data_IF_958633799599
#
_entry.id   IF_958633799599
#
_cell.length_a   1.000
_cell.length_b   1.000
_cell.length_c   1.000
_cell.angle_alpha   90.00
_cell.angle_beta   90.00
_cell.angle_gamma   90.00
#
_symmetry.space_group_name_H-M   'P 1'
#
loop_
_entity.id
_entity.type
_entity.pdbx_description
1 polymer ?
#
# COMPACT_ATOMS: atom_id res chain seq x y z
N UNK A 1 10.93 -61.42 -11.12
CA UNK A 1 11.04 -60.50 -10.01
C UNK A 1 10.29 -58.91 -10.20
N UNK A 2 9.00 -59.10 -9.81
CA UNK A 2 8.20 -57.86 -10.07
C UNK A 2 7.90 -57.25 -8.63
N UNK A 3 7.89 -56.14 -8.55
CA UNK A 3 7.96 -55.61 -7.04
C UNK A 3 6.16 -54.67 -7.60
N UNK A 4 5.51 -54.59 -6.85
CA UNK A 4 3.83 -54.14 -6.97
C UNK A 4 4.37 -52.93 -5.96
N UNK A 5 4.01 -51.24 -6.40
CA UNK A 5 3.94 -50.68 -5.18
C UNK A 5 2.81 -50.32 -5.49
N UNK A 6 2.19 -50.28 -3.58
CA UNK A 6 0.83 -49.03 -3.33
C UNK A 6 1.68 -48.69 -2.58
N UNK A 7 1.07 -47.60 -2.63
CA UNK A 7 0.92 -46.37 -1.23
C UNK A 7 0.53 -45.09 -1.93
N UNK A 8 -0.61 -44.50 -0.92
CA UNK A 8 -1.19 -43.35 -0.93
C UNK A 8 -1.54 -41.85 -1.57
N UNK A 9 -2.92 -42.74 -2.33
CA UNK A 9 -3.71 -41.14 -2.29
C UNK A 9 -3.54 -40.06 -1.09
N UNK A 10 -2.83 -38.49 -1.38
CA UNK A 10 -3.54 -37.61 -0.84
C UNK A 10 -4.33 -37.03 -0.41
N UNK A 11 -5.31 -36.82 0.68
CA UNK A 11 -6.85 -36.03 0.66
C UNK A 11 -6.52 -34.43 0.64
N UNK A 12 -7.47 -34.15 -0.36
CA UNK A 12 -7.52 -32.71 -0.30
C UNK A 12 -6.82 -31.39 1.25
N UNK A 13 -6.50 -31.28 0.98
CA UNK A 13 -6.08 -29.96 1.96
C UNK A 13 -5.03 -28.58 1.22
N UNK A 14 -6.25 -28.15 0.32
CA UNK A 14 -5.68 -26.75 0.09
C UNK A 14 -5.67 -25.50 0.53
N UNK A 15 -4.88 -26.16 1.45
CA UNK A 15 -4.05 -24.34 2.29
C UNK A 15 -2.81 -24.19 1.55
N UNK A 16 -3.75 -23.28 0.65
CA UNK A 16 -2.46 -22.46 0.00
C UNK A 16 -1.51 -21.34 1.11
N UNK A 17 -0.12 -21.64 1.64
CA UNK A 17 0.53 -21.61 2.45
C UNK A 17 0.50 -19.73 2.39
N UNK A 18 0.21 -19.68 4.02
CA UNK A 18 0.44 -18.26 4.28
C UNK A 18 1.92 -17.55 3.00
N UNK A 19 1.64 -16.07 2.50
CA UNK A 19 2.68 -15.92 1.82
C UNK A 19 3.11 -15.22 2.95
N UNK A 20 4.20 -15.88 3.63
CA UNK A 20 5.13 -14.80 4.52
C UNK A 20 5.42 -14.10 3.96
N UNK A 21 5.25 -12.88 4.32
CA UNK A 21 5.59 -11.34 3.95
C UNK A 21 6.86 -11.38 4.62
N UNK A 22 7.94 -11.79 4.11
CA UNK A 22 9.26 -11.88 3.96
C UNK A 22 9.58 -10.89 3.75
N UNK A 23 8.95 -9.60 3.19
CA UNK A 23 9.43 -7.85 3.25
C UNK A 23 10.18 -8.06 4.57
N UNK A 24 11.64 -8.02 4.64
CA UNK A 24 12.65 -7.53 5.42
C UNK A 24 12.17 -6.21 5.53
N UNK A 25 11.92 -5.64 6.59
CA UNK A 25 11.44 -4.47 6.72
C UNK A 25 12.72 -4.00 7.05
N UNK A 26 13.30 -3.14 5.73
CA UNK A 26 14.42 -2.01 6.12
C UNK A 26 14.50 -1.43 7.53
N UNK A 27 15.57 -0.57 7.71
CA UNK A 27 15.46 0.44 9.05
C UNK A 27 14.10 1.16 9.30
N UNK A 28 13.67 0.77 9.66
CA UNK A 28 12.40 1.86 10.85
C UNK A 28 12.42 3.34 10.33
N UNK A 29 11.53 3.52 9.23
CA UNK A 29 11.62 5.24 8.63
C UNK A 29 10.52 5.99 9.78
N UNK A 30 11.70 6.10 10.73
CA UNK A 30 10.81 6.60 11.90
C UNK A 30 10.57 8.57 11.02
N UNK A 31 9.12 8.38 10.90
CA UNK A 31 9.06 9.69 10.04
C UNK A 31 7.66 9.88 11.60
N UNK A 32 8.57 10.65 11.78
CA UNK A 32 7.26 11.52 13.14
C UNK A 32 6.48 12.17 12.49
N UNK A 33 5.33 11.72 13.36
CA UNK A 33 4.09 11.98 12.58
C UNK A 33 3.28 13.93 12.40
N UNK A 34 4.15 14.54 13.53
CA UNK A 34 4.38 15.58 13.29
C UNK A 34 5.21 16.96 12.31
N UNK A 35 6.25 16.04 12.08
CA UNK A 35 7.41 16.50 11.18
C UNK A 35 6.61 15.82 10.07
N UNK A 36 6.01 15.08 10.04
CA UNK A 36 5.12 14.52 8.61
C UNK A 36 4.03 15.87 7.99
N UNK A 37 3.11 16.42 9.06
CA UNK A 37 2.18 17.36 8.83
C UNK A 37 3.26 18.68 8.34
N UNK A 38 3.87 19.18 8.69
CA UNK A 38 4.57 19.88 8.03
C UNK A 38 5.79 19.69 7.13
N UNK A 39 6.01 18.62 6.72
CA UNK A 39 6.88 18.50 5.29
C UNK A 39 5.90 18.30 4.81
N UNK A 40 4.79 17.76 4.37
CA UNK A 40 4.37 17.25 3.26
C UNK A 40 3.10 18.41 2.94
N UNK A 41 3.45 18.96 1.67
CA UNK A 41 2.54 19.94 0.53
C UNK A 41 2.22 19.64 -0.18
N UNK A 42 1.17 20.13 -0.87
CA UNK A 42 0.32 20.22 -2.23
C UNK A 42 1.55 20.54 -3.29
N UNK A 43 1.49 19.88 -4.27
CA UNK A 43 2.63 19.22 -4.95
C UNK A 43 3.93 19.15 -4.76
N UNK A 44 4.40 18.79 -3.70
CA UNK A 44 5.95 18.70 -3.27
C UNK A 44 6.33 16.91 -4.23
N UNK A 45 7.45 17.80 -4.75
CA UNK A 45 8.14 16.86 -5.74
C UNK A 45 8.92 15.52 -5.12
N UNK A 46 8.71 13.97 -5.78
CA UNK A 46 9.15 12.99 -5.30
C UNK A 46 10.59 13.62 -4.95
N UNK A 47 11.73 13.99 -5.53
CA UNK A 47 13.07 14.86 -5.11
C UNK A 47 12.96 15.40 -4.06
N UNK A 48 12.04 16.02 -3.89
CA UNK A 48 12.61 16.64 -2.85
C UNK A 48 11.55 16.18 -0.90
N UNK A 49 11.00 14.74 -1.89
CA UNK A 49 10.75 13.93 -0.15
C UNK A 49 12.01 12.39 -0.47
N UNK A 50 12.75 12.55 -1.33
CA UNK A 50 13.99 11.23 -1.71
C UNK A 50 14.99 12.41 -0.90
N UNK A 51 15.13 13.46 -1.02
CA UNK A 51 16.09 13.96 -0.14
C UNK A 51 15.94 14.38 1.41
N UNK A 52 14.55 14.59 1.68
CA UNK A 52 14.84 14.47 3.43
C UNK A 52 14.84 13.06 3.67
N UNK A 53 14.06 12.73 3.11
CA UNK A 53 14.01 10.40 3.35
C UNK A 53 14.09 10.35 2.57
N UNK A 54 15.50 10.23 2.53
CA UNK A 54 16.18 8.99 1.03
C UNK A 54 16.29 7.82 1.29
N UNK A 55 15.79 7.36 2.97
CA UNK A 55 15.72 5.29 2.77
C UNK A 55 14.07 5.59 2.94
N UNK A 56 13.77 5.06 1.53
CA UNK A 56 12.68 4.20 1.24
C UNK A 56 12.45 2.89 1.47
N UNK A 57 11.51 2.20 1.59
CA UNK A 57 11.13 0.63 1.40
C UNK A 57 10.77 0.28 0.01
N UNK A 58 10.57 1.10 -0.74
CA UNK A 58 9.88 1.04 -2.17
C UNK A 58 10.08 2.24 -2.53
N UNK A 59 10.74 2.52 -3.73
CA UNK A 59 10.16 3.38 -5.05
C UNK A 59 9.71 2.94 -6.31
N UNK A 60 8.64 3.37 -7.40
CA UNK A 60 8.09 2.41 -8.22
C UNK A 60 8.03 3.68 -9.29
N UNK A 61 8.50 3.72 -10.19
CA UNK A 61 8.46 4.48 -11.20
C UNK A 61 7.76 3.72 -12.02
N UNK A 62 6.86 4.06 -13.06
CA UNK A 62 6.09 3.78 -14.45
C UNK A 62 6.29 4.13 -15.49
N UNK A 63 6.31 3.44 -16.44
CA UNK A 63 6.78 4.01 -17.79
C UNK A 63 5.39 4.64 -18.46
N UNK A 64 3.97 4.30 -17.87
CA UNK A 64 3.30 4.75 -18.24
C UNK A 64 2.38 5.01 -16.37
N UNK A 65 1.31 6.05 -16.68
CA UNK A 65 0.62 6.53 -15.64
C UNK A 65 -0.69 5.35 -15.32
N UNK A 66 -0.88 5.01 -14.27
CA UNK A 66 -1.40 3.51 -13.30
C UNK A 66 -2.79 4.61 -13.57
N UNK A 67 -3.74 3.87 -13.70
CA UNK A 67 -4.77 4.14 -13.02
C UNK A 67 -4.99 4.15 -11.37
N UNK A 68 -5.32 5.32 -10.42
CA UNK A 68 -5.70 4.78 -9.31
C UNK A 68 -7.24 5.18 -8.78
N UNK A 69 -7.91 3.82 -8.31
CA UNK A 69 -9.21 4.35 -7.91
C UNK A 69 -8.98 5.33 -6.48
N UNK A 70 -9.75 6.40 -6.48
CA UNK A 70 -10.11 7.25 -5.19
C UNK A 70 -11.64 7.69 -5.52
N UNK A 71 -12.43 7.56 -4.33
CA UNK A 71 -13.91 7.59 -3.94
C UNK A 71 -14.66 7.59 -5.55
N UNK A 72 -14.12 6.60 -6.17
CA UNK A 72 -14.92 5.48 -7.43
C UNK A 72 -14.62 6.40 -8.43
N UNK A 73 -13.61 7.48 -8.68
CA UNK A 73 -12.88 8.40 -10.08
C UNK A 73 -11.24 7.59 -10.03
N UNK A 74 -11.08 7.57 -11.52
CA UNK A 74 -9.28 7.66 -11.85
C UNK A 74 -9.06 8.35 -12.10
N UNK A 75 -7.51 8.13 -11.39
CA UNK A 75 -6.40 9.13 -11.18
C UNK A 75 -5.07 8.60 -12.01
N UNK A 76 -4.74 9.22 -12.71
CA UNK A 76 -3.13 9.01 -12.82
C UNK A 76 -2.08 8.98 -12.00
N UNK A 77 -1.50 8.31 -11.76
CA UNK A 77 0.14 7.88 -10.88
C UNK A 77 0.40 7.64 -11.82
N UNK A 78 2.47 7.95 -11.73
CA UNK A 78 3.25 7.50 -12.64
C UNK A 78 4.03 6.99 -11.60
N UNK A 79 4.21 7.32 -10.07
CA UNK A 79 5.31 7.33 -8.91
C UNK A 79 4.86 6.92 -7.79
N UNK A 80 5.62 6.04 -7.12
CA UNK A 80 4.97 5.97 -5.69
C UNK A 80 6.47 5.71 -4.68
N UNK A 81 5.99 6.18 -3.73
CA UNK A 81 7.45 6.32 -2.79
C UNK A 81 6.57 5.27 -1.28
N UNK A 82 7.27 4.55 -0.94
CA UNK A 82 6.73 4.40 0.37
C UNK A 82 7.44 3.77 1.21
N UNK A 83 6.96 4.12 2.50
CA UNK A 83 8.09 4.28 3.95
C UNK A 83 7.02 2.77 5.13
N UNK A 84 7.72 2.00 5.44
CA UNK A 84 7.48 1.36 6.65
C UNK A 84 8.12 1.16 7.68
N UNK A 85 7.39 1.95 8.88
CA UNK A 85 7.93 2.13 10.58
C UNK A 85 7.72 0.86 11.58
N UNK A 86 8.07 0.22 12.41
CA UNK A 86 8.02 -0.58 13.54
C UNK A 86 8.17 -0.29 14.84
N UNK A 87 7.28 0.10 15.56
CA UNK A 87 7.85 0.06 17.21
C UNK A 87 7.60 -0.99 17.79
N UNK A 88 8.48 -1.69 18.31
CA UNK A 88 8.62 -2.81 19.04
C UNK A 88 9.46 -3.24 20.00
N UNK A 89 8.75 -3.94 21.32
CA UNK A 89 8.88 -3.90 22.66
C UNK A 89 9.86 -5.17 22.79
N UNK A 90 10.43 -4.97 23.83
CA UNK A 90 11.06 -6.47 24.86
C UNK A 90 9.78 -7.58 25.65
N UNK A 91 9.50 -8.25 25.28
CA UNK A 91 9.22 -8.88 26.07
C UNK A 91 9.90 -10.47 26.40
N UNK A 92 9.49 -10.57 27.61
CA UNK A 92 10.69 -11.65 28.78
C UNK A 92 9.12 -12.36 29.28
N UNK A 93 9.17 -13.67 28.83
CA UNK A 93 8.32 -14.83 29.88
C UNK A 93 9.39 -16.24 30.04
N UNK A 94 8.85 -16.93 31.05
CA UNK A 94 9.41 -18.22 31.47
C UNK A 94 9.84 -18.82 30.14
N UNK A 95 11.05 -18.78 29.98
CA UNK A 95 11.53 -19.52 28.53
C UNK A 95 11.21 -18.84 26.94
N UNK A 96 11.19 -17.42 27.15
CA UNK A 96 11.24 -16.75 25.75
C UNK A 96 11.41 -15.07 26.10
N UNK A 97 12.41 -14.97 25.36
CA UNK A 97 13.04 -13.52 25.59
C UNK A 97 12.87 -13.31 23.98
N UNK A 98 11.67 -12.18 23.56
CA UNK A 98 12.09 -11.98 22.13
C UNK A 98 11.62 -10.26 21.76
N UNK A 99 11.17 -9.69 20.52
CA UNK A 99 10.68 -8.61 20.10
C UNK A 99 9.17 -8.72 20.13
N UNK A 100 8.32 -7.98 20.37
CA UNK A 100 7.06 -7.68 20.20
C UNK A 100 6.54 -6.80 19.62
N UNK A 101 6.09 -6.56 18.21
CA UNK A 101 5.72 -5.10 17.45
C UNK A 101 4.32 -4.55 18.35
N UNK A 102 4.62 -3.58 18.61
CA UNK A 102 3.82 -2.69 19.56
C UNK A 102 2.49 -2.15 18.65
N UNK A 103 3.64 -1.67 17.30
CA UNK A 103 3.24 -0.07 16.88
C UNK A 103 3.63 -0.64 15.10
N UNK A 104 2.37 -0.29 13.84
CA UNK A 104 3.15 -0.31 12.46
C UNK A 104 2.59 1.26 12.03
N UNK A 105 3.62 1.54 11.44
CA UNK A 105 3.23 2.58 10.29
C UNK A 105 3.16 2.87 9.14
N UNK A 106 2.54 2.73 7.97
CA UNK A 106 2.70 2.97 6.39
C UNK A 106 2.79 4.06 5.99
N UNK A 107 3.27 4.72 5.36
CA UNK A 107 3.18 5.63 4.40
C UNK A 107 3.20 5.46 3.47
N UNK A 108 2.36 5.98 2.25
CA UNK A 108 2.32 5.68 0.56
C UNK A 108 1.99 7.07 -0.17
N UNK A 109 2.81 7.47 -0.60
CA UNK A 109 3.20 9.02 -1.52
C UNK A 109 2.61 8.14 -3.02
N UNK A 110 1.91 9.20 -3.38
CA UNK A 110 1.76 8.70 -5.06
C UNK A 110 2.00 9.95 -5.40
N UNK A 111 2.52 10.01 -6.82
CA UNK A 111 2.84 11.07 -7.68
C UNK A 111 2.29 11.49 -8.95
N UNK A 112 2.08 12.29 -9.33
CA UNK A 112 1.95 12.55 -10.81
C UNK A 112 2.30 13.55 -11.55
N UNK A 113 3.66 13.29 -12.69
CA UNK A 113 4.34 14.13 -13.59
C UNK A 113 5.32 14.82 -12.38
N UNK A 114 5.71 13.97 -11.34
CA UNK A 114 6.70 14.76 -9.82
C UNK A 114 6.26 15.81 -9.51
N UNK A 115 4.42 15.19 -9.06
CA UNK A 115 3.91 15.97 -8.28
C UNK A 115 3.28 15.21 -7.34
N UNK A 116 3.26 15.67 -5.83
CA UNK A 116 2.46 14.74 -4.74
C UNK A 116 0.66 15.08 -4.97
N UNK A 117 0.28 13.87 -5.49
CA UNK A 117 -1.18 13.70 -6.18
C UNK A 117 -2.34 13.02 -4.58
N UNK A 118 -1.59 12.77 -3.91
CA UNK A 118 -2.03 11.51 -3.05
C UNK A 118 -0.53 11.31 -1.69
N UNK A 119 -1.69 10.95 -0.44
CA UNK A 119 -0.47 10.23 0.22
C UNK A 119 -1.65 9.62 0.85
N UNK A 120 -0.87 8.28 1.63
CA UNK A 120 -2.04 7.57 2.52
C UNK A 120 -1.38 7.36 3.79
N UNK A 121 -1.48 7.67 4.78
CA UNK A 121 -1.09 6.84 6.25
C UNK A 121 -2.06 5.81 6.82
N UNK A 122 -1.37 4.14 6.87
CA UNK A 122 -2.19 3.28 7.72
C UNK A 122 -1.32 3.45 9.01
N UNK A 123 -1.57 3.46 10.51
CA UNK A 123 -1.01 4.01 11.85
C UNK A 123 -1.72 2.39 12.40
N UNK A 124 -1.56 1.56 12.96
CA UNK A 124 -1.78 0.79 14.12
C UNK A 124 -1.13 0.55 15.19
N UNK A 125 -1.88 0.38 15.93
CA UNK A 125 -1.05 0.16 17.28
C UNK A 125 -1.72 -1.71 17.78
N UNK A 126 -0.91 -2.07 18.30
CA UNK A 126 -1.10 -3.01 19.46
C UNK A 126 -1.56 -3.53 20.77
N UNK A 127 -3.70 -3.39 20.64
CA UNK A 127 -4.43 -3.57 21.39
C UNK A 127 -4.95 -4.81 21.68
N UNK A 128 -4.72 -5.67 22.91
CA UNK A 128 -5.08 -6.90 23.57
C UNK A 128 -5.01 -8.12 22.37
N UNK A 129 -3.83 -7.81 21.63
CA UNK A 129 -3.48 -9.12 20.76
C UNK A 129 -3.15 -8.93 19.35
N UNK A 130 -4.40 -7.62 19.00
CA UNK A 130 -4.78 -6.95 17.93
C UNK A 130 -4.14 -6.13 17.48
N UNK A 131 -4.33 -5.86 16.07
CA UNK A 131 -3.68 -4.24 15.33
C UNK A 131 -5.45 -3.47 15.34
N UNK A 132 -5.35 -2.08 15.37
CA UNK A 132 -6.29 -1.39 15.41
C UNK A 132 -5.74 -0.38 15.05
N UNK A 133 -6.32 0.60 13.52
CA UNK A 133 -6.22 1.59 13.32
C UNK A 133 -6.30 2.68 14.40
N UNK A 134 -5.22 3.34 14.42
CA UNK A 134 -5.42 4.93 14.94
C UNK A 134 -6.19 6.28 14.54
N UNK A 135 -6.12 7.21 15.07
CA UNK A 135 -7.20 8.20 14.80
C UNK A 135 -6.06 8.71 13.65
N UNK A 136 -4.77 8.55 13.76
CA UNK A 136 -3.68 9.21 12.49
C UNK A 136 -4.01 8.39 11.28
N UNK A 137 -4.35 7.44 10.74
CA UNK A 137 -4.65 6.57 9.66
C UNK A 137 -5.58 7.78 8.71
N UNK A 138 -5.23 7.58 7.82
CA UNK A 138 -5.42 9.08 7.05
C UNK A 138 -7.04 8.52 6.51
N UNK A 139 -8.01 9.07 6.30
CA UNK A 139 -9.47 9.05 5.85
C UNK A 139 -9.79 8.52 5.01
N UNK A 140 -9.09 8.49 3.84
CA UNK A 140 -9.17 7.85 2.52
C UNK A 140 -8.64 6.10 2.65
N UNK A 141 -7.72 5.47 3.51
CA UNK A 141 -7.53 4.61 3.77
C UNK A 141 -8.35 3.87 5.03
N UNK A 142 -8.72 4.67 6.00
CA UNK A 142 -9.96 4.10 6.87
C UNK A 142 -11.10 3.87 5.57
N UNK A 143 -11.98 4.17 4.96
CA UNK A 143 -12.94 4.12 3.87
C UNK A 143 -12.99 2.93 3.30
N UNK A 144 -11.51 2.75 3.11
CA UNK A 144 -11.16 1.54 2.17
C UNK A 144 -11.41 0.75 3.01
N UNK A 145 -11.05 0.41 3.80
CA UNK A 145 -11.46 -0.24 5.00
C UNK A 145 -12.59 -0.79 5.07
N UNK A 146 -13.55 -0.01 5.67
CA UNK A 146 -14.74 0.37 6.02
C UNK A 146 -16.16 -0.50 4.64
N UNK A 147 -15.27 -0.10 3.77
CA UNK A 147 -15.90 -0.67 2.29
C UNK A 147 -15.96 -1.82 2.08
N UNK A 148 -14.71 -2.81 2.92
CA UNK A 148 -14.57 -4.36 2.65
C UNK A 148 -13.52 -4.34 2.40
N UNK A 149 -12.58 -3.12 1.73
CA UNK A 149 -11.36 -3.55 1.68
C UNK A 149 -10.16 -4.02 3.08
N UNK A 150 -8.86 -5.23 2.20
CA UNK A 150 -8.42 -5.21 3.02
C UNK A 150 -7.58 -4.78 4.33
N UNK A 151 -7.75 -4.76 5.36
CA UNK A 151 -6.82 -4.02 6.30
C UNK A 151 -5.50 -4.36 6.00
N UNK A 152 -5.12 -5.03 5.57
CA UNK A 152 -3.62 -5.54 5.44
C UNK A 152 -2.97 -4.90 4.20
N UNK A 153 -3.48 -4.38 3.26
CA UNK A 153 -3.33 -3.66 2.60
C UNK A 153 -2.18 -1.87 2.78
N UNK A 154 -0.95 -2.06 2.22
CA UNK A 154 0.10 -0.88 2.39
C UNK A 154 -0.55 0.16 1.75
N UNK A 155 -1.45 0.45 0.52
CA UNK A 155 -2.14 1.15 0.45
C UNK A 155 -3.67 0.92 -0.56
N UNK A 156 -4.64 1.94 -0.55
CA UNK A 156 -5.83 1.78 -1.09
C UNK A 156 -5.44 1.01 -2.09
N UNK A 157 -6.38 -0.43 -2.26
CA UNK A 157 -5.98 -1.64 -3.64
C UNK A 157 -4.69 -1.21 -3.96
N UNK A 158 -3.64 -1.88 -3.15
CA UNK A 158 -2.30 -2.12 -3.14
C UNK A 158 -1.89 -2.82 -3.89
N UNK A 159 -2.42 -4.41 -3.72
CA UNK A 159 -1.99 -5.88 -4.44
C UNK A 159 -2.50 -5.55 -6.00
N UNK A 160 -3.76 -4.88 -5.81
CA UNK A 160 -4.51 -4.59 -7.18
C UNK A 160 -3.57 -3.74 -8.12
N UNK A 161 -3.06 -2.54 -7.69
CA UNK A 161 -2.14 -1.58 -8.24
C UNK A 161 -0.65 -2.54 -8.53
N UNK A 162 -0.61 -2.94 -7.95
CA UNK A 162 1.37 -3.93 -8.26
C UNK A 162 0.33 -4.76 -9.31
N UNK A 163 -0.39 -5.60 -9.14
CA UNK A 163 -0.52 -6.33 -10.16
C UNK A 163 -1.13 -5.80 -11.54
N UNK A 164 -2.09 -4.80 -11.29
CA UNK A 164 -1.80 -4.17 -12.79
C UNK A 164 -0.87 -3.49 -13.15
N UNK A 165 0.57 -3.04 -12.92
CA UNK A 165 1.77 -2.94 -13.40
C UNK A 165 2.14 -4.22 -13.73
N UNK A 166 2.38 -5.14 -13.00
CA UNK A 166 3.18 -6.36 -13.90
C UNK A 166 2.26 -7.31 -15.10
N UNK A 167 0.93 -7.30 -15.34
CA UNK A 167 0.50 -7.48 -16.05
C UNK A 167 0.82 -6.54 -17.16
N UNK A 168 0.72 -5.25 -17.05
CA UNK A 168 0.43 -4.42 -18.35
C UNK A 168 1.82 -4.43 -18.83
N UNK A 169 3.20 -4.17 -17.97
CA UNK A 169 4.17 -4.10 -18.38
C UNK A 169 5.33 -4.99 -18.24
N UNK A 170 5.38 -5.82 -17.34
CA UNK A 170 5.87 -7.28 -17.08
C UNK A 170 5.82 -8.72 -17.93
N UNK A 171 4.10 -8.49 -18.43
CA UNK A 171 3.75 -9.29 -19.39
C UNK A 171 3.69 -10.56 -18.30
N UNK A 172 2.89 -10.31 -16.87
CA UNK A 172 3.12 -11.37 -16.06
C UNK A 172 1.35 -11.75 -15.22
N UNK A 173 1.33 -13.00 -15.51
CA UNK A 173 -0.30 -12.87 -15.26
C UNK A 173 -0.55 -12.96 -13.97
N UNK A 174 -1.81 -11.94 -12.99
CA UNK A 174 -1.77 -11.75 -12.15
C UNK A 174 -1.98 -13.21 -11.26
N UNK A 175 -1.77 -12.83 -9.69
CA UNK A 175 -1.74 -14.32 -8.88
C UNK A 175 -3.30 -13.82 -8.18
N UNK A 176 -4.19 -12.70 -8.23
CA UNK A 176 -5.09 -12.20 -7.71
C UNK A 176 -5.92 -12.28 -8.77
N UNK A 177 -7.13 -13.17 -9.44
CA UNK A 177 -7.45 -12.87 -10.14
C UNK A 177 -9.51 -12.85 -9.75
N UNK A 178 -9.83 -11.55 -9.68
CA UNK A 178 -11.33 -11.47 -9.09
C UNK A 178 -11.46 -10.58 -7.97
N UNK A 179 -10.69 -9.96 -7.34
CA UNK A 179 -10.50 -9.25 -6.75
C UNK A 179 -10.25 -7.67 -6.47
N UNK A 180 -9.56 -7.63 -7.91
CA UNK A 180 -8.92 -6.16 -7.95
C UNK A 180 -10.37 -5.21 -8.55
N UNK A 181 -10.44 -3.90 -8.61
CA UNK A 181 -11.04 -2.97 -9.42
C UNK A 181 -10.81 -3.40 -10.87
N UNK A 182 -9.56 -3.61 -11.53
CA UNK A 182 -9.29 -3.95 -12.63
C UNK A 182 -9.84 -4.93 -13.28
N UNK A 183 -10.22 -6.39 -12.64
CA UNK A 183 -10.63 -7.52 -12.78
C UNK A 183 -12.06 -7.49 -13.20
N UNK A 184 -12.81 -5.99 -13.21
CA UNK A 184 -14.22 -5.83 -13.52
C UNK A 184 -14.00 -5.82 -15.65
N UNK A 185 -14.98 -6.71 -15.97
CA UNK A 185 -15.06 -6.94 -17.17
C UNK A 185 -15.01 -5.57 -18.19
N UNK A 186 -14.56 -5.40 -18.70
CA UNK A 186 -14.40 -4.24 -19.89
C UNK A 186 -13.29 -2.85 -19.30
N UNK A 187 -12.63 -3.12 -18.20
CA UNK A 187 -11.75 -1.88 -17.27
C UNK A 187 -11.07 -1.28 -18.23
N UNK A 188 -9.95 -2.17 -19.53
CA UNK A 188 -9.51 -1.29 -19.87
C UNK A 188 -10.04 -0.54 -21.11
N UNK A 189 -11.05 -0.65 -21.34
CA UNK A 189 -11.97 0.21 -22.15
C UNK A 189 -12.89 0.88 -21.91
N UNK A 190 -13.52 0.63 -20.57
CA UNK A 190 -13.77 1.82 -19.93
C UNK A 190 -13.04 3.18 -19.71
N UNK A 191 -11.82 2.61 -19.03
CA UNK A 191 -10.58 3.76 -18.86
C UNK A 191 -10.15 4.55 -20.09
N UNK A 192 -9.83 3.64 -21.11
CA UNK A 192 -9.84 4.60 -22.39
C UNK A 192 -10.57 5.26 -22.73
N UNK A 193 -12.45 5.04 -22.17
CA UNK A 193 -13.03 6.09 -22.78
C UNK A 193 -13.72 7.13 -21.45
N UNK A 194 -12.66 6.71 -20.80
CA UNK A 194 -13.28 7.85 -19.47
C UNK A 194 -12.91 9.22 -19.63
N UNK A 195 -13.27 9.99 -19.98
CA UNK A 195 -13.48 11.14 -20.84
C UNK A 195 -12.42 12.19 -19.63
N UNK A 196 -12.69 12.05 -18.23
CA UNK A 196 -12.05 12.47 -17.20
C UNK A 196 -10.79 12.38 -16.65
N UNK A 197 -10.39 10.54 -16.39
CA UNK A 197 -9.40 10.01 -16.80
C UNK A 197 -8.26 10.64 -17.91
N UNK A 198 -9.17 10.36 -18.82
CA UNK A 198 -7.90 10.75 -19.86
C UNK A 198 -7.94 12.69 -20.27
N UNK A 199 -8.79 13.25 -19.52
CA UNK A 199 -8.42 15.05 -19.43
C UNK A 199 -7.15 14.65 -18.35
N UNK A 200 -7.15 14.23 -17.25
CA UNK A 200 -5.81 14.65 -16.30
C UNK A 200 -5.01 13.90 -16.35
N UNK A 201 -4.93 12.68 -17.38
CA UNK A 201 -3.45 12.17 -17.88
C UNK A 201 -3.00 13.39 -19.43
N UNK A 202 -3.76 13.96 -19.82
CA UNK A 202 -3.73 15.03 -20.79
C UNK A 202 -3.02 16.24 -19.65
N UNK A 203 -3.71 16.64 -18.87
CA UNK A 203 -3.21 18.32 -18.60
C UNK A 203 -3.13 18.27 -17.02
N UNK A 204 -3.17 16.40 -16.30
CA UNK A 204 -2.93 17.05 -14.79
C UNK A 204 -4.16 17.18 -14.30
N UNK A 205 -4.25 17.39 -12.74
CA UNK A 205 -5.14 17.61 -11.89
C UNK A 205 -4.64 18.00 -10.62
N UNK A 206 -5.77 18.90 -9.89
CA UNK A 206 -5.05 19.28 -8.47
C UNK A 206 -5.33 18.10 -7.35
N UNK A 207 -4.27 18.68 -6.25
CA UNK A 207 -4.05 16.78 -5.38
C UNK A 207 -4.95 17.34 -4.90
N UNK A 208 -5.10 15.38 -4.23
CA UNK A 208 -6.67 15.17 -3.09
C UNK A 208 -5.99 15.16 -1.71
N UNK A 209 -4.64 15.51 -1.58
CA UNK A 209 -3.31 15.48 -0.68
C UNK A 209 -4.74 16.39 0.93
N UNK A 210 -5.14 15.36 1.59
CA UNK A 210 -5.66 16.27 2.95
C UNK A 210 -4.58 15.46 4.45
N UNK A 211 -3.88 16.69 4.70
CA UNK A 211 -3.05 16.68 5.71
C UNK A 211 -3.96 16.82 7.26
N UNK A 212 -4.93 17.48 7.24
CA UNK A 212 -5.68 17.85 8.16
C UNK A 212 -5.77 16.36 9.06
N UNK A 213 -5.67 15.19 8.56
CA UNK A 213 -5.66 13.98 9.47
C UNK A 213 -4.83 13.65 10.15
N UNK A 214 -4.02 14.55 10.05
CA UNK A 214 -2.23 13.81 10.88
C UNK A 214 -2.32 15.11 12.41
N UNK A 215 -1.58 14.66 13.19
CA UNK A 215 -1.41 14.70 14.80
C UNK A 215 -1.06 16.44 14.57
N UNK A 216 -1.97 17.44 15.47
CA UNK A 216 -1.12 18.75 15.53
C UNK A 216 -0.37 18.73 16.35
N UNK A 217 0.56 19.83 16.51
CA UNK A 217 1.42 20.08 17.63
C UNK A 217 0.60 20.09 18.83
N UNK A 218 0.83 19.41 19.52
CA UNK A 218 0.62 19.55 21.72
C UNK A 218 0.88 20.89 21.96
N UNK A 219 0.84 21.99 21.75
CA UNK A 219 0.76 23.05 22.60
C UNK A 219 1.49 22.88 24.67
#
# INVERSE_FOLDING_TARGET
MSTVLFFCSKPADSRVPDYADQTEMGPPVNLDLVELRHFVKEDMSAGEMLRKHPKTNGLLTFEKPIPFLYLGEYYPVDKIVRYLGAGSKRVEGNNFSGYQTQERRYITFLFFRDQLKFFVLRHEIRENDDFELTEYTTVNFRRFVDDGGDSHDFFPHGGCIWQLYRQMYENVEPLLQGHCYWDRPGFTENIADDAEFQGRLRNGYESTVDVSTLPKEEN
#
